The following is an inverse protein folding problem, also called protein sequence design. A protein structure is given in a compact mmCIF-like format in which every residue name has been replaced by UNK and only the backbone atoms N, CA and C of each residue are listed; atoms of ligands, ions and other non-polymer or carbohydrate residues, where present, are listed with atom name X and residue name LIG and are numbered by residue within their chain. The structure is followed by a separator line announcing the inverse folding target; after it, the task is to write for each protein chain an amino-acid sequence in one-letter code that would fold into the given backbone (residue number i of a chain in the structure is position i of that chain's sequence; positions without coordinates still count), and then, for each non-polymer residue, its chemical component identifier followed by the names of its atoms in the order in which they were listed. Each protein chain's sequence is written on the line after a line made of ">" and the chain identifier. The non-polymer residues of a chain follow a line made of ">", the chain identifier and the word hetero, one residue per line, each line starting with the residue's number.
data_IF_700647317729
#
_entry.id   IF_700647317729
#
_cell.length_a   1.000
_cell.length_b   1.000
_cell.length_c   1.000
_cell.angle_alpha   90.00
_cell.angle_beta   90.00
_cell.angle_gamma   90.00
#
_symmetry.space_group_name_H-M   'P 1'
#
loop_
_entity.id
_entity.type
_entity.pdbx_description
1 polymer ?
#
# COMPACT_ATOMS: atom_id res chain seq x y z
N UNK A 1 -5.37 -15.71 -12.03
CA UNK A 1 -3.96 -14.97 -11.77
C UNK A 1 -3.53 -15.70 -10.47
N UNK A 2 -2.07 -16.51 -10.39
CA UNK A 2 -1.35 -17.02 -9.51
C UNK A 2 -1.62 -15.91 -7.93
N UNK A 3 -1.75 -16.17 -6.87
CA UNK A 3 -1.89 -16.19 -5.82
C UNK A 3 -0.77 -14.95 -5.41
N UNK A 4 1.06 -15.26 -5.98
CA UNK A 4 2.11 -14.50 -5.61
C UNK A 4 1.88 -13.19 -6.97
N UNK A 5 1.43 -13.44 -7.94
CA UNK A 5 1.66 -12.16 -8.98
C UNK A 5 -0.03 -11.64 -8.55
N UNK A 6 -0.80 -11.76 -8.22
CA UNK A 6 -1.79 -10.68 -7.50
C UNK A 6 -0.65 -10.06 -6.05
N UNK A 7 -0.41 -10.41 -5.38
CA UNK A 7 0.49 -9.68 -4.26
C UNK A 7 1.65 -8.92 -4.71
N UNK A 8 2.51 -9.11 -5.97
CA UNK A 8 3.23 -8.57 -5.94
C UNK A 8 2.70 -7.61 -7.02
N UNK A 9 1.81 -7.46 -7.79
CA UNK A 9 0.79 -6.45 -8.30
C UNK A 9 0.41 -5.55 -7.36
N UNK A 10 -0.07 -5.95 -6.03
CA UNK A 10 -0.63 -5.43 -5.37
C UNK A 10 0.40 -4.33 -5.01
N UNK A 11 1.45 -4.55 -3.66
CA UNK A 11 2.80 -4.45 -3.97
C UNK A 11 3.27 -2.94 -4.90
N UNK A 12 3.57 -3.70 -6.35
CA UNK A 12 3.89 -2.19 -6.67
C UNK A 12 2.99 -1.39 -6.74
N UNK A 13 1.78 -1.31 -7.00
CA UNK A 13 0.87 -0.26 -7.30
C UNK A 13 0.71 0.31 -5.90
N UNK A 14 0.75 -0.27 -4.95
CA UNK A 14 0.42 0.61 -3.40
C UNK A 14 1.88 1.28 -2.92
N UNK A 15 2.63 0.72 -3.34
CA UNK A 15 4.26 1.37 -3.02
C UNK A 15 4.32 2.81 -4.46
N UNK A 16 3.91 2.79 -5.51
CA UNK A 16 4.38 3.80 -6.00
C UNK A 16 3.33 4.73 -6.02
N UNK A 17 2.32 4.12 -5.54
CA UNK A 17 0.99 5.10 -5.20
C UNK A 17 1.77 5.87 -3.70
N UNK A 18 2.06 5.42 -2.66
CA UNK A 18 2.60 5.89 -1.23
C UNK A 18 3.73 6.78 -1.83
N UNK A 19 4.59 6.00 -2.73
CA UNK A 19 6.08 7.18 -2.76
C UNK A 19 5.77 8.27 -3.39
N UNK A 20 4.88 8.19 -4.86
CA UNK A 20 3.96 9.27 -5.25
C UNK A 20 3.44 10.72 -4.26
N UNK A 21 2.82 10.06 -3.46
CA UNK A 21 1.81 10.93 -2.83
C UNK A 21 2.68 11.77 -1.84
N UNK A 22 4.07 10.56 -1.12
CA UNK A 22 4.21 11.23 -0.35
C UNK A 22 5.78 12.23 -0.44
N UNK A 23 5.98 11.77 -1.75
CA UNK A 23 6.79 12.64 -2.32
C UNK A 23 6.69 14.03 -2.78
N UNK A 24 5.12 14.10 -3.11
CA UNK A 24 4.25 14.91 -3.70
C UNK A 24 4.19 15.83 -2.27
N UNK A 25 4.01 14.78 -1.16
CA UNK A 25 3.27 16.20 -0.12
C UNK A 25 4.58 16.66 0.57
N UNK A 26 5.65 15.56 0.64
CA UNK A 26 7.20 16.78 1.32
C UNK A 26 7.16 17.43 0.68
N UNK A 27 7.48 17.78 -0.72
CA UNK A 27 7.97 18.71 -1.20
C UNK A 27 7.52 20.51 -1.76
N UNK A 28 6.00 20.17 -1.94
CA UNK A 28 5.20 20.99 -2.13
C UNK A 28 5.50 21.78 -3.54
N UNK A 29 5.78 20.92 -3.82
CA UNK A 29 6.48 21.38 -5.62
C UNK A 29 7.87 22.10 -5.79
N UNK A 30 8.59 21.65 -5.23
CA UNK A 30 10.04 21.88 -5.07
C UNK A 30 10.61 20.73 -6.22
N UNK A 31 11.22 20.73 -7.41
CA UNK A 31 11.53 19.84 -8.17
C UNK A 31 12.59 19.05 -7.64
N UNK A 32 13.47 20.10 -7.30
CA UNK A 32 14.88 19.11 -6.68
C UNK A 32 14.58 18.40 -5.25
N UNK A 33 14.05 18.78 -4.51
CA UNK A 33 13.80 18.28 -3.26
C UNK A 33 12.83 16.96 -3.60
N UNK A 34 11.91 17.40 -4.50
CA UNK A 34 11.08 16.00 -4.89
C UNK A 34 11.86 14.66 -5.27
N UNK A 35 13.17 14.63 -6.41
CA UNK A 35 13.84 13.78 -6.68
C UNK A 35 14.58 13.08 -5.40
N UNK A 36 15.14 14.18 -4.86
CA UNK A 36 15.49 13.26 -3.60
C UNK A 36 14.85 12.73 -2.54
N UNK A 37 13.05 13.01 -2.30
CA UNK A 37 12.91 12.62 -1.15
C UNK A 37 11.55 11.11 -2.46
N UNK A 38 12.01 11.44 -3.64
CA UNK A 38 11.40 10.09 -4.07
C UNK A 38 12.48 8.96 -3.92
N UNK A 39 13.54 9.04 -3.79
CA UNK A 39 15.07 7.96 -3.82
C UNK A 39 14.85 7.71 -2.31
N UNK A 40 14.74 8.68 -0.96
CA UNK A 40 14.46 8.28 0.60
C UNK A 40 13.45 7.67 0.05
N UNK A 41 12.08 8.19 0.07
CA UNK A 41 10.73 7.07 0.30
C UNK A 41 11.29 5.61 -0.47
N UNK A 42 11.41 6.00 -1.61
CA UNK A 42 11.22 4.49 -2.42
C UNK A 42 12.43 3.46 -1.78
N UNK A 43 13.86 4.31 -1.19
CA UNK A 43 14.95 3.15 -0.55
C UNK A 43 13.87 2.60 1.34
N UNK A 44 12.85 3.05 1.47
CA UNK A 44 12.28 3.11 2.75
C UNK A 44 11.37 2.03 2.69
N UNK A 45 10.15 3.12 1.78
CA UNK A 45 8.77 2.54 1.53
C UNK A 45 8.79 0.81 0.67
N UNK A 46 9.27 0.78 -0.46
CA UNK A 46 9.46 0.14 -1.37
C UNK A 46 9.71 -1.57 -1.09
N UNK A 47 10.92 -1.05 -0.25
CA UNK A 47 11.38 -2.84 0.60
C UNK A 47 10.43 -3.13 1.17
N UNK A 48 9.67 -2.67 2.45
CA UNK A 48 8.75 -2.23 3.40
C UNK A 48 7.38 -3.04 2.46
N UNK A 49 6.67 -2.24 1.45
CA UNK A 49 5.79 -2.99 0.73
C UNK A 49 5.90 -3.85 -0.22
N UNK A 50 6.78 -4.63 -0.73
CA UNK A 50 7.67 -5.90 -0.98
C UNK A 50 7.66 -6.50 -0.11
N UNK A 51 8.48 -6.89 0.76
CA UNK A 51 8.79 -7.82 1.59
C UNK A 51 7.21 -8.10 2.68
N UNK A 52 7.07 -7.18 3.63
CA UNK A 52 6.27 -6.92 4.33
C UNK A 52 5.05 -7.07 3.82
N UNK A 53 4.14 -6.10 3.04
CA UNK A 53 2.95 -6.33 2.43
C UNK A 53 2.68 -7.64 1.82
N UNK A 54 3.98 -8.27 1.15
CA UNK A 54 3.53 -9.67 0.54
C UNK A 54 3.79 -10.45 1.74
N UNK A 55 4.35 -11.05 2.47
CA UNK A 55 4.56 -11.41 3.70
C UNK A 55 3.14 -11.79 4.61
N UNK A 56 3.06 -10.53 5.37
CA UNK A 56 2.07 -10.33 5.99
C UNK A 56 0.32 -10.64 5.14
N UNK A 57 0.58 -10.67 3.93
CA UNK A 57 -0.96 -10.64 3.47
C UNK A 57 -1.26 -12.07 3.20
N UNK A 58 -0.14 -12.84 3.01
CA UNK A 58 0.56 -14.32 2.76
C UNK A 58 -0.73 -14.97 4.15
N UNK A 59 0.28 -14.56 5.48
CA UNK A 59 -0.19 -15.24 6.43
C UNK A 59 -1.46 -14.71 6.83
N UNK A 60 -1.77 -13.26 6.83
CA UNK A 60 -2.91 -12.85 7.31
C UNK A 60 -4.24 -13.78 6.11
N UNK A 61 -3.91 -13.90 4.63
CA UNK A 61 -5.16 -14.42 4.48
C UNK A 61 -4.76 -15.77 4.32
N UNK A 62 -4.12 -16.74 4.66
CA UNK A 62 -3.94 -17.77 4.86
C UNK A 62 -4.57 -17.97 6.81
N UNK A 63 -4.48 -17.74 7.68
CA UNK A 63 -4.84 -17.15 8.99
C UNK A 63 -6.32 -17.34 8.70
N UNK A 64 -7.41 -16.19 8.13
CA UNK A 64 -8.21 -15.43 7.94
C UNK A 64 -9.24 -16.45 7.27
N UNK A 65 -8.67 -16.81 6.00
CA UNK A 65 -9.34 -17.73 5.36
C UNK A 65 -9.65 -19.09 5.70
N UNK A 66 -8.74 -18.97 7.25
CA UNK A 66 -8.85 -20.98 7.51
C UNK A 66 -9.45 -20.62 9.07
N UNK A 67 -9.46 -19.48 9.28
CA UNK A 67 -10.31 -19.22 11.04
C UNK A 67 -11.58 -18.48 11.34
N UNK A 68 -11.72 -17.64 9.97
CA UNK A 68 -12.74 -16.47 9.88
C UNK A 68 -13.88 -16.47 9.35
N UNK A 69 -15.37 -17.41 9.08
CA UNK A 69 -15.89 -18.26 8.23
C UNK A 69 -16.65 -16.64 7.40
N UNK A 70 -16.45 -15.73 8.26
CA UNK A 70 -17.58 -14.51 7.71
C UNK A 70 -16.90 -13.39 7.09
N UNK A 71 -17.23 -13.10 5.72
CA UNK A 71 -16.86 -12.95 4.78
C UNK A 71 -16.56 -10.91 5.40
N UNK A 72 -17.53 -10.43 5.69
CA UNK A 72 -17.12 -9.14 6.27
C UNK A 72 -16.19 -9.02 7.56
N UNK A 73 -16.32 -10.26 8.49
CA UNK A 73 -15.13 -10.10 9.53
C UNK A 73 -13.99 -10.10 9.60
N UNK A 74 -13.44 -11.39 8.02
CA UNK A 74 -12.76 -11.54 7.43
C UNK A 74 -11.86 -10.16 6.89
N UNK A 75 -12.98 -9.65 6.11
CA UNK A 75 -12.27 -7.97 5.65
C UNK A 75 -11.94 -7.12 6.56
N UNK A 76 -12.88 -6.91 7.59
CA UNK A 76 -12.32 -6.10 8.46
C UNK A 76 -11.44 -6.55 9.22
N UNK A 77 -11.26 -7.53 9.77
CA UNK A 77 -9.98 -8.32 10.39
C UNK A 77 -8.60 -8.06 9.56
N UNK A 78 -8.66 -8.57 7.85
CA UNK A 78 -7.71 -8.17 7.05
C UNK A 78 -6.94 -6.80 7.62
N UNK A 79 -7.77 -5.93 6.87
CA UNK A 79 -7.88 -4.93 7.07
C UNK A 79 -6.90 -4.01 8.57
N UNK A 80 -7.51 -4.57 9.54
CA UNK A 80 -7.35 -3.80 10.94
C UNK A 80 -5.92 -4.04 11.22
N UNK A 81 -5.47 -6.03 10.98
CA UNK A 81 -4.10 -6.44 11.20
C UNK A 81 -2.93 -5.85 9.89
N UNK A 82 -3.43 -5.27 8.57
CA UNK A 82 -2.54 -4.56 7.51
C UNK A 82 -2.03 -3.28 8.17
N UNK A 83 -3.26 -2.30 8.78
CA UNK A 83 -3.23 -1.27 9.30
C UNK A 83 -2.15 -1.39 10.70
N UNK A 84 -2.68 -2.09 11.15
CA UNK A 84 -1.69 -2.32 12.75
C UNK A 84 -0.68 -2.61 12.33
N UNK A 85 0.07 -3.83 11.28
CA UNK A 85 1.57 -3.98 11.02
C UNK A 85 1.98 -3.06 10.42
N UNK A 86 1.40 -2.56 9.74
CA UNK A 86 2.19 -1.18 8.53
C UNK A 86 2.30 -0.29 10.03
N UNK A 87 1.85 0.16 10.55
CA UNK A 87 1.82 1.35 11.57
C UNK A 87 3.51 0.73 12.53
N UNK A 88 3.11 -0.68 12.93
CA UNK A 88 3.89 -1.45 13.96
C UNK A 88 5.37 -1.27 13.30
N UNK A 89 5.90 -1.99 11.94
CA UNK A 89 6.75 -2.13 11.12
C UNK A 89 7.50 -0.10 11.03
N UNK A 90 5.98 0.36 10.87
CA UNK A 90 6.73 2.15 10.32
C UNK A 90 7.48 2.42 11.76
N UNK A 91 6.82 2.08 13.37
CA UNK A 91 7.42 2.22 13.85
C UNK A 91 8.81 1.99 14.36
N UNK A 92 8.82 0.82 14.00
CA UNK A 92 10.22 -0.38 14.41
C UNK A 92 11.20 0.61 13.08
N UNK A 93 11.06 1.00 12.05
CA UNK A 93 11.97 1.39 10.78
C UNK A 93 12.34 3.01 11.34
N UNK A 94 11.77 3.66 12.40
CA UNK A 94 11.88 5.36 12.80
C UNK A 94 13.36 4.89 12.74
N UNK A 95 14.30 5.67 11.83
CA UNK A 95 15.61 6.32 12.57
C UNK A 95 15.58 7.12 13.38
N UNK A 96 14.50 8.16 13.08
CA UNK A 96 14.25 9.51 14.11
C UNK A 96 13.01 9.93 15.20
N UNK A 97 12.93 9.65 16.83
CA UNK A 97 12.08 9.72 17.62
C UNK A 97 10.74 10.79 17.10
N UNK A 98 11.72 11.80 16.43
CA UNK A 98 10.20 12.91 15.76
C UNK A 98 9.76 12.47 14.10
N UNK A 99 9.83 11.59 13.80
CA UNK A 99 9.60 11.11 12.23
C UNK A 99 7.96 9.73 12.44
N UNK A 100 6.91 10.69 13.31
CA UNK A 100 5.64 10.00 13.55
C UNK A 100 5.02 9.71 12.03
N UNK A 101 5.24 10.38 11.16
CA UNK A 101 5.28 10.55 9.82
C UNK A 101 5.54 9.28 9.26
N UNK A 102 6.43 8.88 9.69
CA UNK A 102 6.74 7.40 8.74
C UNK A 102 5.73 6.08 9.53
N UNK A 103 5.12 6.37 10.64
CA UNK A 103 4.31 5.51 10.83
C UNK A 103 2.93 5.13 10.17
N UNK A 104 2.79 6.73 9.74
CA UNK A 104 1.25 7.33 8.78
C UNK A 104 1.77 6.80 7.85
N UNK A 105 2.49 6.89 7.01
CA UNK A 105 3.08 6.58 5.84
C UNK A 105 3.08 4.77 5.60
N UNK A 106 4.07 4.30 6.45
CA UNK A 106 3.53 2.96 6.08
C UNK A 106 2.16 2.25 6.41
N UNK A 107 1.37 2.76 8.10
CA UNK A 107 0.05 2.05 7.96
C UNK A 107 -0.81 2.60 6.64
N UNK A 108 -0.76 3.66 6.12
CA UNK A 108 -1.22 4.01 4.98
C UNK A 108 -0.98 3.25 3.87
N UNK A 109 0.01 2.74 3.11
CA UNK A 109 0.48 2.10 2.33
C UNK A 109 0.20 0.81 2.53
N UNK A 110 -0.15 0.06 3.71
CA UNK A 110 -0.58 -1.44 4.00
C UNK A 110 -1.77 -1.37 3.98
N UNK A 111 -2.88 -0.27 3.51
CA UNK A 111 -4.17 -0.43 3.69
C UNK A 111 -4.43 -0.15 2.00
N UNK A 112 -4.01 0.66 1.65
CA UNK A 112 -3.93 0.63 0.33
C UNK A 112 -3.62 -0.38 -0.85
N UNK A 113 -2.57 -1.54 -0.15
CA UNK A 113 -1.98 -2.37 -0.43
C UNK A 113 -3.10 -3.84 -0.43
N UNK A 114 -3.59 -3.25 0.78
CA UNK A 114 -4.78 -4.93 1.16
C UNK A 114 -6.02 -3.89 -0.05
N UNK A 115 -6.71 -3.05 0.18
CA UNK A 115 -7.31 -2.37 -1.05
C UNK A 115 -7.37 -2.55 -2.48
N UNK A 116 -5.93 -2.64 -2.88
CA UNK A 116 -5.74 -2.85 -4.25
C UNK A 116 -5.93 -4.89 -4.62
N UNK A 117 -5.51 -5.32 -3.67
CA UNK A 117 -4.96 -6.50 -3.44
C UNK A 117 -6.67 -7.08 -3.99
N UNK A 118 -7.51 -6.99 -2.60
CA UNK A 118 -9.15 -6.86 -2.43
C UNK A 118 -9.76 -6.52 -4.07
N UNK A 119 -9.29 -5.79 -4.76
CA UNK A 119 -10.25 -5.01 -6.16
C UNK A 119 -9.53 -6.04 -7.06
N UNK A 120 -8.50 -6.41 -7.13
CA UNK A 120 -7.66 -7.55 -7.72
C UNK A 120 -8.29 -8.92 -7.71
N UNK A 121 -8.62 -9.58 -6.36
CA UNK A 121 -9.34 -10.65 -6.23
C UNK A 121 -10.80 -10.66 -6.72
N UNK A 122 -11.33 -9.96 -6.09
CA UNK A 122 -12.60 -9.40 -6.94
C UNK A 122 -12.56 -9.29 -8.72
N UNK A 123 -11.58 -8.35 -9.32
CA UNK A 123 -11.87 -8.64 -10.57
C UNK A 123 -11.52 -10.11 -11.14
N UNK A 124 -10.73 -10.84 -10.77
CA UNK A 124 -10.40 -12.00 -11.04
C UNK A 124 -11.10 -12.99 -10.89
N UNK A 125 -12.37 -13.00 -9.73
CA UNK A 125 -13.53 -13.41 -9.72
C UNK A 125 -14.89 -13.53 -11.02
N UNK A 126 -14.67 -12.17 -11.35
CA UNK A 126 -15.37 -11.55 -12.68
C UNK A 126 -15.01 -11.83 -13.54
N UNK A 127 -13.49 -12.20 -13.63
CA UNK A 127 -12.91 -12.40 -15.42
C UNK A 127 -12.35 -10.79 -15.84
N UNK A 128 -12.56 -9.89 -14.55
CA UNK A 128 -12.60 -8.27 -15.06
C UNK A 128 -10.91 -7.90 -15.69
N UNK A 129 -10.35 -8.66 -16.51
CA UNK A 129 -8.67 -8.57 -16.33
C UNK A 129 -7.82 -6.79 -16.62
N UNK A 130 -9.26 -6.33 -17.87
CA UNK A 130 -9.18 -4.82 -17.93
C UNK A 130 -9.12 -3.92 -16.43
N UNK A 131 -10.01 -4.48 -15.24
CA UNK A 131 -9.88 -3.92 -14.26
C UNK A 131 -8.49 -3.78 -13.57
N UNK A 132 -7.88 -5.12 -13.47
CA UNK A 132 -6.77 -5.56 -12.93
C UNK A 132 -5.60 -4.09 -13.73
N UNK A 133 -5.33 -3.76 -15.10
CA UNK A 133 -4.76 -3.10 -15.86
C UNK A 133 -5.08 -1.43 -15.51
N UNK A 134 -6.35 -1.27 -15.04
CA UNK A 134 -7.09 -0.20 -14.43
C UNK A 134 -6.44 0.20 -13.31
N UNK A 135 -7.15 -0.78 -11.84
CA UNK A 135 -6.11 -0.16 -11.08
C UNK A 135 -4.44 -0.39 -11.02
N UNK A 136 -3.77 -0.75 -11.80
CA UNK A 136 -2.20 -0.62 -11.51
C UNK A 136 -1.44 0.65 -12.16
N UNK A 137 -2.77 0.69 -13.59
CA UNK A 137 -2.49 2.59 -14.45
C UNK A 137 -2.91 3.35 -12.94
N UNK A 138 -4.13 3.44 -12.63
CA UNK A 138 -4.87 4.68 -11.76
C UNK A 138 -4.34 4.89 -10.49
N UNK A 139 -4.13 3.98 -10.03
CA UNK A 139 -3.44 4.13 -8.71
C UNK A 139 -2.51 4.80 -7.87
N UNK A 140 -1.77 4.59 -9.00
CA UNK A 140 -0.45 5.37 -8.66
C UNK A 140 -0.39 7.22 -9.15
N UNK A 141 -1.56 7.30 -10.24
CA UNK A 141 -1.97 8.50 -10.76
C UNK A 141 -3.27 9.38 -9.57
N UNK A 142 -3.68 8.39 -9.24
CA UNK A 142 -4.82 9.21 -8.05
C UNK A 142 -4.28 9.46 -6.92
N UNK A 143 -3.28 8.90 -6.63
CA UNK A 143 -2.53 9.18 -5.51
C UNK A 143 -2.03 11.04 -6.16
N UNK A 144 -1.72 11.11 -6.74
CA UNK A 144 -0.81 12.51 -7.26
C UNK A 144 -2.01 13.20 -7.27
N UNK A 145 -3.49 12.94 -7.68
CA UNK A 145 -4.33 13.63 -7.86
C UNK A 145 -4.79 13.92 -6.53
N UNK A 146 -5.06 12.95 -5.76
CA UNK A 146 -5.56 13.22 -4.54
C UNK A 146 -5.05 13.81 -3.53
N UNK A 147 -3.43 13.78 -3.57
CA UNK A 147 -2.93 15.40 -3.34
C UNK A 147 -3.04 16.46 -3.81
N UNK A 148 -3.04 16.46 -4.83
CA UNK A 148 -3.61 17.93 -5.39
C UNK A 148 -4.69 18.43 -4.79
N UNK A 149 -5.73 17.66 -4.92
CA UNK A 149 -7.30 18.27 -4.41
C UNK A 149 -7.24 18.54 -2.98
N UNK A 150 -6.96 17.66 -2.02
CA UNK A 150 -6.08 17.79 -0.70
C UNK A 150 -5.88 19.01 0.22
N UNK A 151 -4.76 19.39 -0.63
CA UNK A 151 -3.80 20.20 -0.62
C UNK A 151 -3.89 21.78 -1.18
N UNK A 152 -5.02 21.51 -1.75
CA UNK A 152 -4.93 23.19 -3.24
C UNK A 152 -6.28 23.85 -2.09
#
# INVERSE_FOLDING_TARGET
>A
MYMLLRKLISSFAAGSACVLFFATAINNGTPDQFISTLGVVSFVAYPVVLMYGTIVSLALEYVTDKWVPHRAARIGLSAISHTFFGALFGWLTQLDPLAVWVVAIFAVTALLYFGVDMLLRIAERKSWRRLAIIVMVAMPALAVVGFAVVFS
#
